data_IF_694263104624
#
_entry.id   IF_694263104624
#
_cell.length_a   1.000
_cell.length_b   1.000
_cell.length_c   1.000
_cell.angle_alpha   90.00
_cell.angle_beta   90.00
_cell.angle_gamma   90.00
#
_symmetry.space_group_name_H-M   'P 1'
#
loop_
_entity.id
_entity.type
_entity.pdbx_description
1 polymer ?
#
# COMPACT_ATOMS: atom_id res chain seq x y z
N UNK A 1 7.39 -17.39 -1.27
CA UNK A 1 6.24 -17.40 -1.93
C UNK A 1 4.84 -17.20 -1.59
N UNK A 2 4.07 -18.10 -0.46
CA UNK A 2 3.27 -18.37 0.14
C UNK A 2 2.60 -17.56 0.58
N UNK A 3 3.39 -16.49 1.20
CA UNK A 3 2.55 -15.06 1.86
C UNK A 3 1.99 -13.84 0.73
N UNK A 4 3.17 -13.66 -0.35
CA UNK A 4 2.73 -13.28 -1.05
C UNK A 4 1.26 -13.71 -2.24
N UNK A 5 1.10 -14.81 -1.78
CA UNK A 5 0.34 -15.44 -3.02
C UNK A 5 -1.09 -15.07 -1.77
N UNK A 6 -1.04 -15.57 -0.29
CA UNK A 6 -2.15 -15.66 0.71
C UNK A 6 -2.53 -14.14 0.37
N UNK A 7 -2.09 -12.58 0.26
CA UNK A 7 -2.04 -11.42 0.67
C UNK A 7 -2.73 -11.56 -1.24
N UNK A 8 -2.43 -11.47 -2.06
CA UNK A 8 -2.88 -11.67 -3.10
C UNK A 8 -4.21 -12.00 -3.64
N UNK A 9 -4.63 -13.25 -2.84
CA UNK A 9 -5.62 -13.84 -2.88
C UNK A 9 -7.02 -12.79 -1.73
N UNK A 10 -6.34 -12.51 -0.84
CA UNK A 10 -6.76 -11.56 0.19
C UNK A 10 -7.53 -9.91 -0.85
N UNK A 11 -6.66 -9.65 -1.74
CA UNK A 11 -6.89 -8.47 -2.38
C UNK A 11 -7.91 -8.40 -3.73
N UNK A 12 -7.86 -10.00 -4.07
CA UNK A 12 -8.40 -10.12 -5.37
C UNK A 12 -10.17 -10.72 -4.72
N UNK A 13 -10.56 -11.08 -3.20
CA UNK A 13 -11.47 -12.03 -2.74
C UNK A 13 -12.83 -11.69 -3.18
N UNK A 14 -12.87 -10.20 -3.26
CA UNK A 14 -14.14 -9.38 -3.30
C UNK A 14 -14.37 -9.46 -4.92
N UNK A 15 -13.84 -9.44 -5.86
CA UNK A 15 -13.93 -8.85 -7.53
C UNK A 15 -12.98 -10.04 -8.47
N UNK A 16 -13.61 -11.30 -8.12
CA UNK A 16 -13.65 -12.37 -9.51
C UNK A 16 -13.78 -11.94 -10.35
N UNK A 17 -13.99 -10.70 -11.09
CA UNK A 17 -14.05 -10.44 -12.34
C UNK A 17 -12.57 -9.96 -12.57
N UNK A 18 -12.01 -9.03 -11.74
CA UNK A 18 -11.37 -8.81 -11.99
C UNK A 18 -10.20 -9.45 -12.09
N UNK A 19 -9.89 -10.51 -11.28
CA UNK A 19 -8.62 -11.60 -11.20
C UNK A 19 -8.75 -12.31 -12.36
N UNK A 20 -10.09 -12.49 -12.99
CA UNK A 20 -9.77 -13.38 -14.28
C UNK A 20 -9.15 -12.22 -15.82
N UNK A 21 -9.94 -11.31 -15.66
CA UNK A 21 -8.90 -9.66 -16.51
C UNK A 21 -7.79 -10.00 -16.27
N UNK A 22 -7.15 -9.94 -15.21
CA UNK A 22 -5.90 -9.73 -14.58
C UNK A 22 -5.23 -11.31 -15.23
N UNK A 23 -5.42 -12.08 -15.36
CA UNK A 23 -5.23 -13.85 -16.07
C UNK A 23 -5.27 -13.68 -17.60
N UNK A 24 -6.42 -13.15 -18.05
CA UNK A 24 -6.77 -12.82 -19.25
C UNK A 24 -5.48 -12.02 -19.81
N UNK A 25 -4.93 -10.96 -19.11
CA UNK A 25 -3.88 -10.17 -19.96
C UNK A 25 -2.86 -10.28 -19.62
N UNK A 26 -2.69 -11.81 -19.04
CA UNK A 26 -0.98 -12.39 -18.58
C UNK A 26 -0.51 -11.64 -17.46
N UNK A 27 -0.94 -10.66 -16.52
CA UNK A 27 -0.74 -10.04 -15.05
C UNK A 27 -0.46 -10.79 -14.64
N UNK A 28 1.12 -10.74 -13.98
CA UNK A 28 2.22 -11.82 -13.25
C UNK A 28 2.65 -10.88 -11.85
N UNK A 29 3.14 -12.06 -10.99
CA UNK A 29 3.86 -10.73 -10.27
C UNK A 29 5.35 -11.58 -9.52
N UNK A 30 6.00 -11.40 -9.52
CA UNK A 30 7.25 -11.54 -9.39
C UNK A 30 8.05 -11.18 -8.13
N UNK A 31 8.53 -12.14 -7.64
CA UNK A 31 9.11 -12.14 -5.98
C UNK A 31 10.71 -12.36 -5.88
N UNK A 32 11.23 -11.54 -6.37
CA UNK A 32 12.78 -11.10 -6.50
C UNK A 32 13.76 -10.84 -4.82
N UNK A 33 14.55 -12.05 -5.37
CA UNK A 33 15.35 -12.40 -3.77
C UNK A 33 16.05 -11.18 -3.23
N UNK A 34 16.64 -11.19 -1.98
CA UNK A 34 17.45 -10.62 -1.07
C UNK A 34 19.15 -10.16 -2.06
N UNK A 35 19.12 -10.84 -3.06
CA UNK A 35 20.30 -10.41 -3.56
C UNK A 35 20.08 -9.79 -5.16
N UNK A 36 18.85 -9.21 -5.09
CA UNK A 36 18.50 -9.04 -6.17
C UNK A 36 17.74 -8.06 -6.60
N UNK A 37 17.13 -7.14 -7.38
CA UNK A 37 16.31 -5.84 -7.37
C UNK A 37 15.66 -5.91 -8.54
N UNK A 38 14.48 -4.82 -8.74
CA UNK A 38 13.05 -4.68 -9.95
C UNK A 38 14.18 -4.62 -11.09
N UNK A 39 15.33 -4.59 -11.53
CA UNK A 39 15.61 -4.61 -12.48
C UNK A 39 16.45 -5.75 -13.38
N UNK A 40 16.19 -6.79 -12.09
CA UNK A 40 17.03 -8.26 -12.72
C UNK A 40 15.68 -9.31 -13.04
N UNK A 41 14.52 -8.44 -13.12
CA UNK A 41 13.30 -9.02 -13.65
C UNK A 41 13.51 -8.79 -15.14
N UNK A 42 13.05 -9.33 -15.79
CA UNK A 42 13.29 -9.55 -17.20
C UNK A 42 12.52 -7.87 -17.79
N UNK A 43 10.89 -8.16 -17.43
CA UNK A 43 9.84 -6.72 -17.24
C UNK A 43 10.37 -5.27 -17.08
N UNK A 44 11.22 -5.30 -15.54
CA UNK A 44 11.19 -3.98 -15.36
C UNK A 44 12.99 -3.43 -15.98
N UNK A 45 13.23 -4.37 -16.65
CA UNK A 45 15.08 -4.16 -16.86
C UNK A 45 15.28 -2.93 -17.37
N UNK A 46 14.46 -2.44 -18.17
CA UNK A 46 14.18 -1.27 -18.73
C UNK A 46 14.36 0.35 -18.08
N UNK A 47 14.10 -0.16 -16.84
CA UNK A 47 14.15 0.97 -15.66
C UNK A 47 15.30 1.38 -15.09
N UNK A 48 15.95 0.34 -15.04
CA UNK A 48 17.75 0.50 -14.82
C UNK A 48 18.47 1.93 -15.25
N UNK A 49 17.89 2.22 -16.24
CA UNK A 49 18.57 3.78 -17.26
C UNK A 49 17.72 4.94 -16.73
N UNK A 50 16.63 4.74 -16.18
CA UNK A 50 15.91 5.93 -15.83
C UNK A 50 15.81 5.94 -14.38
N UNK A 51 15.68 5.29 -13.51
CA UNK A 51 16.22 4.94 -12.15
C UNK A 51 16.93 5.31 -11.27
N UNK A 52 16.79 6.68 -10.49
CA UNK A 52 17.80 7.73 -10.02
C UNK A 52 17.86 6.78 -8.19
N UNK A 53 17.18 6.31 -8.06
CA UNK A 53 16.84 5.21 -6.33
C UNK A 53 16.72 3.90 -6.81
N UNK A 54 16.99 3.13 -5.52
CA UNK A 54 16.42 1.87 -5.35
C UNK A 54 14.91 1.79 -5.31
N UNK A 55 14.25 0.55 -5.93
CA UNK A 55 12.41 0.61 -6.04
C UNK A 55 12.60 -0.99 -5.60
N UNK A 56 12.05 -0.85 -4.58
CA UNK A 56 11.42 -1.86 -3.87
C UNK A 56 10.25 -2.80 -4.89
N UNK A 57 9.47 -2.07 -5.64
CA UNK A 57 8.50 -2.95 -6.72
C UNK A 57 8.02 -1.99 -7.52
N UNK A 58 7.24 -2.88 -8.48
CA UNK A 58 6.18 -1.89 -9.77
C UNK A 58 5.44 -2.94 -9.32
N UNK A 59 3.78 -1.91 -9.93
CA UNK A 59 2.87 -1.87 -10.20
C UNK A 59 2.72 -2.48 -11.52
N UNK A 60 1.75 -3.65 -12.38
CA UNK A 60 1.24 -3.46 -13.41
C UNK A 60 0.63 -2.46 -14.12
N UNK A 61 0.48 -2.53 -14.96
CA UNK A 61 -0.06 -1.55 -16.07
C UNK A 61 -0.67 -1.89 -17.41
N UNK A 62 -1.54 -1.31 -18.36
CA UNK A 62 -1.96 -2.06 -19.31
C UNK A 62 -0.87 -2.36 -20.18
N UNK A 63 0.02 -1.97 -20.38
CA UNK A 63 1.35 -1.95 -21.96
C UNK A 63 2.18 -2.93 -21.17
N UNK A 64 2.35 -3.08 -19.63
CA UNK A 64 2.90 -4.08 -19.00
C UNK A 64 2.47 -4.53 -17.68
N UNK A 65 2.10 -5.47 -17.77
CA UNK A 65 0.93 -5.84 -16.92
C UNK A 65 1.93 -6.97 -15.47
N UNK A 66 3.14 -6.83 -15.58
CA UNK A 66 3.70 -7.82 -14.64
C UNK A 66 4.31 -6.39 -13.60
N UNK A 67 3.86 -7.36 -12.63
CA UNK A 67 4.11 -6.75 -11.30
C UNK A 67 5.46 -7.15 -10.41
N UNK A 68 5.98 -6.90 -9.46
CA UNK A 68 7.32 -6.80 -8.74
C UNK A 68 7.18 -6.50 -7.15
N UNK A 69 7.94 -7.59 -6.53
CA UNK A 69 7.93 -7.10 -4.88
C UNK A 69 9.61 -7.96 -4.60
N UNK A 70 10.10 -7.02 -3.70
CA UNK A 70 11.18 -7.62 -3.04
C UNK A 70 10.98 -8.71 -2.01
N UNK A 71 11.45 -9.76 -1.89
CA UNK A 71 11.41 -10.70 -0.91
C UNK A 71 11.41 -9.89 0.49
N UNK A 72 12.32 -9.06 0.32
CA UNK A 72 12.87 -8.06 2.09
C UNK A 72 11.52 -7.89 2.33
N UNK A 73 10.46 -7.27 1.16
CA UNK A 73 9.06 -6.38 2.03
C UNK A 73 8.36 -7.56 1.92
N UNK A 74 8.06 -8.53 1.19
CA UNK A 74 7.37 -10.02 1.87
C UNK A 74 6.94 -10.69 3.17
N UNK A 75 8.74 -10.71 3.71
CA UNK A 75 9.24 -10.96 4.64
C UNK A 75 8.78 -10.16 6.32
N UNK A 76 9.17 -8.49 5.19
CA UNK A 76 9.19 -7.60 6.19
C UNK A 76 10.48 -7.40 7.05
N UNK A 77 11.78 -8.03 6.42
CA UNK A 77 12.92 -8.11 7.41
C UNK A 77 13.36 -6.25 7.38
N UNK A 78 13.40 -6.28 9.04
CA UNK A 78 13.74 -5.21 9.69
C UNK A 78 14.92 -4.97 9.80
N UNK A 79 15.74 -5.59 10.12
CA UNK A 79 16.93 -5.56 9.91
C UNK A 79 18.47 -6.28 9.60
N UNK A 80 19.39 -6.23 9.41
CA UNK A 80 20.61 -6.36 8.70
C UNK A 80 20.60 -5.24 7.27
N UNK A 81 21.46 -6.10 6.30
CA UNK A 81 21.98 -5.39 5.12
C UNK A 81 21.33 -5.46 3.96
N UNK A 82 20.15 -6.56 4.06
CA UNK A 82 19.04 -6.59 3.00
C UNK A 82 17.82 -6.74 3.64
N UNK A 83 17.92 -5.78 4.22
CA UNK A 83 16.62 -4.91 5.29
C UNK A 83 15.73 -4.29 4.11
N UNK A 84 14.35 -4.18 4.66
CA UNK A 84 13.52 -3.56 3.18
C UNK A 84 13.59 -1.62 3.74
N UNK A 85 13.72 -0.82 2.85
CA UNK A 85 13.54 0.22 3.43
C UNK A 85 12.42 0.55 3.97
N UNK A 86 11.25 -0.35 3.86
CA UNK A 86 10.23 0.25 4.07
C UNK A 86 9.41 -0.70 4.96
N UNK A 87 9.77 -0.53 6.15
CA UNK A 87 9.10 -1.91 7.38
C UNK A 87 8.25 -1.41 7.69
N UNK A 88 7.53 -0.37 7.67
CA UNK A 88 6.12 -0.07 8.30
C UNK A 88 4.69 -0.29 6.99
N UNK A 89 5.58 -0.46 5.87
CA UNK A 89 4.69 -0.18 4.84
C UNK A 89 4.52 -1.54 3.17
N UNK A 90 3.71 -1.91 3.62
CA UNK A 90 4.13 -3.02 2.50
C UNK A 90 3.41 -2.61 0.96
N UNK A 91 4.82 -3.02 0.27
CA UNK A 91 4.64 -2.04 -1.25
C UNK A 91 4.10 -3.54 -1.78
N UNK A 92 4.02 -4.16 -1.65
CA UNK A 92 3.18 -5.53 -2.55
C UNK A 92 1.70 -5.34 -2.39
N UNK A 93 1.31 -4.96 -1.93
CA UNK A 93 -0.41 -3.96 -1.89
C UNK A 93 -0.66 -2.65 -2.56
N UNK A 94 0.35 -1.89 -2.40
CA UNK A 94 0.47 -0.86 -3.15
C UNK A 94 0.53 -1.15 -4.88
N UNK A 95 1.66 -1.92 -5.07
CA UNK A 95 2.18 -1.91 -6.69
C UNK A 95 1.11 -3.58 -6.97
N UNK A 96 0.69 -4.57 -6.36
CA UNK A 96 -0.55 -5.01 -6.80
C UNK A 96 -1.63 -4.35 -6.85
N UNK A 97 -2.08 -3.42 -6.08
CA UNK A 97 -3.44 -2.24 -6.02
C UNK A 97 -3.36 -2.00 -7.72
N UNK A 98 -2.05 -1.18 -8.11
CA UNK A 98 -1.92 -1.00 -9.53
C UNK A 98 -2.12 -1.81 -10.78
N UNK A 99 -1.74 -3.00 -10.51
CA UNK A 99 -2.38 -4.09 -11.23
C UNK A 99 -3.80 -4.34 -11.02
N UNK A 100 -4.49 -4.42 -10.24
CA UNK A 100 -5.74 -4.52 -9.89
C UNK A 100 -6.59 -3.19 -10.34
N UNK A 101 -6.34 -2.50 -10.41
CA UNK A 101 -6.86 -1.01 -10.91
C UNK A 101 -6.81 -0.98 -12.43
N UNK A 102 -5.78 -1.12 -12.82
CA UNK A 102 -5.00 -0.38 -14.31
C UNK A 102 -5.34 -1.75 -15.16
N UNK A 103 -4.64 -2.72 -15.09
CA UNK A 103 -4.81 -3.97 -15.54
C UNK A 103 -5.91 -4.60 -15.78
N UNK A 104 -6.79 -4.96 -14.70
CA UNK A 104 -7.99 -5.81 -14.16
C UNK A 104 -8.86 -4.90 -14.28
N UNK A 105 -9.46 -3.47 -13.58
CA UNK A 105 -10.67 -2.75 -13.32
C UNK A 105 -10.62 -2.18 -14.76
N UNK A 106 -9.84 -1.36 -15.53
CA UNK A 106 -9.75 -0.84 -16.66
C UNK A 106 -9.43 -1.88 -17.61
N UNK A 107 -9.42 -3.02 -17.70
CA UNK A 107 -9.50 -4.27 -18.79
C UNK A 107 -10.89 -4.29 -18.89
N UNK A 108 -11.64 -4.15 -18.12
CA UNK A 108 -13.30 -4.62 -17.83
C UNK A 108 -13.55 -4.17 -19.06
N UNK A 109 -14.61 -4.60 -19.12
CA UNK A 109 -16.05 -3.92 -20.64
C UNK A 109 -17.13 -2.93 -19.38
N UNK A 110 -17.19 -3.88 -18.50
CA UNK A 110 -18.34 -2.62 -17.64
C UNK A 110 -17.02 -1.62 -16.94
N UNK A 111 -17.60 -0.59 -16.78
CA UNK A 111 -16.28 0.27 -15.93
C UNK A 111 -16.71 0.85 -14.67
N UNK A 112 -17.78 0.36 -14.23
CA UNK A 112 -18.81 0.75 -12.88
C UNK A 112 -17.29 0.66 -11.67
N UNK A 113 -16.46 -0.12 -11.94
CA UNK A 113 -15.37 -0.04 -10.67
C UNK A 113 -14.26 1.06 -10.81
N UNK A 114 -13.77 0.88 -12.08
CA UNK A 114 -12.93 2.54 -12.51
C UNK A 114 -13.69 3.95 -12.02
N UNK A 115 -15.13 4.00 -12.59
CA UNK A 115 -15.90 5.04 -12.17
C UNK A 115 -15.96 5.33 -10.82
N UNK A 116 -16.02 4.18 -10.43
CA UNK A 116 -16.02 4.47 -8.77
C UNK A 116 -14.70 4.74 -7.94
N UNK A 117 -13.68 4.43 -8.89
CA UNK A 117 -12.30 5.00 -8.24
C UNK A 117 -12.16 6.89 -8.54
N UNK A 118 -12.48 6.60 -9.83
CA UNK A 118 -12.22 8.24 -10.25
C UNK A 118 -12.96 9.12 -9.37
N UNK A 119 -14.60 8.98 -9.22
CA UNK A 119 -15.15 9.25 -8.53
C UNK A 119 -14.94 9.90 -6.60
N UNK A 120 -14.05 8.55 -6.30
CA UNK A 120 -13.76 8.88 -4.63
C UNK A 120 -12.71 9.49 -4.59
N UNK A 121 -11.77 9.88 -5.77
CA UNK A 121 -10.74 10.64 -5.90
C UNK A 121 -10.91 12.13 -6.43
N UNK A 122 -11.77 11.98 -7.48
CA UNK A 122 -12.07 13.61 -7.41
C UNK A 122 -13.17 14.33 -6.13
N UNK A 123 -13.68 13.22 -5.31
CA UNK A 123 -14.23 14.36 -3.62
C UNK A 123 -13.13 14.00 -3.01
N UNK A 124 -12.50 13.21 -2.78
CA UNK A 124 -11.26 13.44 -2.22
C UNK A 124 -10.40 14.60 -2.34
N UNK A 125 -10.16 15.30 -3.76
CA UNK A 125 -9.73 16.60 -4.51
C UNK A 125 -10.24 17.59 -4.16
N UNK A 126 -11.88 17.49 -4.45
CA UNK A 126 -12.51 18.97 -4.44
C UNK A 126 -12.80 19.19 -2.80
N UNK A 127 -12.49 18.09 -1.87
CA UNK A 127 -12.54 18.26 -0.26
C UNK A 127 -10.88 18.84 0.26
N UNK A 128 -10.29 18.90 -0.58
CA UNK A 128 -8.91 19.18 -0.01
C UNK A 128 -8.02 18.17 0.91
N UNK A 129 -8.43 16.99 0.76
CA UNK A 129 -8.15 15.21 1.24
C UNK A 129 -6.49 15.12 0.68
N UNK A 130 -5.76 14.33 1.57
CA UNK A 130 -4.75 13.81 1.36
C UNK A 130 -3.77 14.98 0.91
N UNK A 131 -3.43 16.41 1.80
CA UNK A 131 -2.88 17.60 1.35
C UNK A 131 -1.13 17.31 0.78
N UNK A 132 -1.02 17.58 0.21
CA UNK A 132 0.63 17.24 -0.23
C UNK A 132 1.20 15.34 0.36
N UNK A 133 0.57 14.97 -0.70
CA UNK A 133 0.73 13.74 -0.46
C UNK A 133 0.76 12.65 -1.63
N UNK A 134 1.63 11.31 -1.57
CA UNK A 134 1.68 10.62 -2.20
C UNK A 134 0.19 10.26 -3.10
N UNK A 135 -0.52 10.03 -2.34
CA UNK A 135 -2.32 9.28 -2.25
C UNK A 135 -2.79 10.56 -3.17
N UNK A 136 -3.03 12.00 -3.05
CA UNK A 136 -3.55 13.02 -3.97
C UNK A 136 -2.57 13.23 -5.22
N UNK A 137 -1.67 12.23 -5.56
CA UNK A 137 -1.19 13.03 -7.17
C UNK A 137 -1.90 13.08 -8.28
N UNK A 138 -2.58 11.58 -8.35
CA UNK A 138 -3.81 11.44 -9.07
C UNK A 138 -4.29 10.18 -8.99
N UNK A 139 -5.38 10.03 -9.56
CA UNK A 139 -6.60 9.03 -9.20
C UNK A 139 -6.09 7.42 -8.99
N UNK A 140 -4.80 7.37 -9.70
CA UNK A 140 -4.26 5.98 -9.73
C UNK A 140 -3.21 5.94 -8.34
N UNK A 141 -2.42 6.35 -8.00
CA UNK A 141 -1.93 6.55 -6.74
C UNK A 141 -2.70 6.51 -5.58
N UNK A 142 -3.83 7.37 -5.55
CA UNK A 142 -5.09 7.07 -4.87
C UNK A 142 -5.37 6.03 -4.46
N UNK A 143 -5.43 5.38 -5.48
CA UNK A 143 -6.39 3.56 -4.95
C UNK A 143 -4.86 3.06 -4.49
N UNK A 144 -3.91 3.27 -5.08
CA UNK A 144 -2.65 2.02 -4.67
C UNK A 144 -2.74 2.50 -2.87
N UNK A 145 -2.42 3.94 -2.52
CA UNK A 145 -2.08 3.73 -1.33
C UNK A 145 -3.21 3.36 -0.23
N UNK A 146 -4.63 4.13 -0.95
CA UNK A 146 -6.08 3.34 0.31
C UNK A 146 -5.71 1.83 0.06
N UNK A 147 -5.33 1.44 -0.64
CA UNK A 147 -5.18 -0.05 -0.48
C UNK A 147 -4.18 -0.92 0.45
N UNK A 148 -3.54 -0.06 0.53
CA UNK A 148 -2.22 -0.06 1.81
C UNK A 148 -2.82 0.09 3.52
N UNK A 149 -3.50 1.47 3.21
CA UNK A 149 -3.92 2.16 4.32
C UNK A 149 -5.77 1.02 4.68
N UNK A 150 -6.02 0.65 4.11
CA UNK A 150 -7.33 -0.29 3.78
C UNK A 150 -6.60 -1.43 5.00
N UNK A 151 -5.30 -1.96 4.72
CA UNK A 151 -5.11 -3.26 5.05
C UNK A 151 -4.25 -3.27 6.33
N UNK A 152 -4.12 -1.57 6.70
CA UNK A 152 -3.36 -1.58 8.03
C UNK A 152 -1.83 -1.77 7.74
N UNK A 153 -1.68 -1.19 6.33
CA UNK A 153 -0.32 -1.59 6.14
C UNK A 153 0.40 -0.69 5.33
N UNK A 154 0.00 1.06 5.73
CA UNK A 154 0.70 2.11 5.49
C UNK A 154 1.19 2.84 6.23
N UNK A 155 2.41 3.10 6.06
CA UNK A 155 3.37 4.43 7.16
C UNK A 155 2.92 5.42 7.29
N UNK A 156 2.86 5.58 8.58
CA UNK A 156 2.19 7.17 9.20
C UNK A 156 3.09 8.30 8.04
N UNK A 157 3.46 9.40 8.10
CA UNK A 157 3.96 10.49 7.75
C UNK A 157 4.56 11.08 9.32
N UNK A 158 6.37 11.45 9.02
CA UNK A 158 6.89 11.79 10.10
C UNK A 158 6.38 12.78 11.21
N UNK A 159 6.53 12.32 12.35
CA UNK A 159 5.88 13.14 12.98
C UNK A 159 4.53 13.61 13.45
N UNK A 160 3.56 12.55 12.42
CA UNK A 160 1.96 12.71 12.24
C UNK A 160 1.39 13.66 11.40
N UNK A 161 2.69 14.28 10.61
CA UNK A 161 2.17 15.36 9.49
C UNK A 161 2.74 14.57 8.11
N UNK A 162 1.55 15.73 7.63
CA UNK A 162 1.57 15.43 5.80
C UNK A 162 3.39 16.13 5.80
N UNK A 163 3.67 15.03 5.32
CA UNK A 163 5.47 15.03 5.24
C UNK A 163 5.56 15.11 3.70
N UNK A 164 5.02 15.46 2.97
CA UNK A 164 5.12 15.42 1.04
C UNK A 164 4.99 14.24 0.32
N UNK A 165 4.73 13.08 1.16
CA UNK A 165 4.61 11.44 0.96
C UNK A 165 3.48 10.88 1.08
N UNK A 166 3.39 10.81 2.57
CA UNK A 166 2.39 10.59 3.53
C UNK A 166 2.03 11.50 4.72
N UNK A 167 0.48 10.68 4.97
CA UNK A 167 -0.01 11.68 6.46
C UNK A 167 -0.22 10.68 7.25
N UNK A 168 -0.70 11.54 8.67
CA UNK A 168 -1.08 10.78 10.10
C UNK A 168 -2.52 9.30 9.68
N UNK A 169 -2.94 9.27 8.64
CA UNK A 169 -4.54 8.61 8.39
C UNK A 169 -3.59 6.75 7.96
N UNK A 170 -3.25 6.12 9.04
CA UNK A 170 -3.22 4.64 8.20
C UNK A 170 -3.59 3.98 8.40
N UNK A 171 -4.19 3.70 9.36
CA UNK A 171 -5.83 2.59 9.19
C UNK A 171 -6.62 2.87 8.34
N UNK A 172 -7.71 1.80 8.22
CA UNK A 172 -8.83 1.79 7.48
C UNK A 172 -9.91 2.51 8.65
N UNK A 173 -9.82 1.93 10.09
CA UNK A 173 -10.54 3.27 11.06
C UNK A 173 -10.63 4.55 10.65
N UNK A 174 -9.30 4.81 10.52
CA UNK A 174 -9.12 6.27 10.38
C UNK A 174 -9.79 6.41 8.86
N UNK A 175 -9.54 6.21 8.14
CA UNK A 175 -9.57 5.92 6.67
C UNK A 175 -11.37 6.31 6.59
N UNK A 176 -12.26 5.81 7.83
CA UNK A 176 -13.62 5.75 7.58
C UNK A 176 -13.81 7.23 8.04
N UNK A 177 -13.38 7.51 9.13
CA UNK A 177 -13.72 8.89 9.35
C UNK A 177 -13.12 10.09 8.72
N UNK A 178 -11.67 10.25 8.16
CA UNK A 178 -11.13 10.98 7.45
C UNK A 178 -11.42 11.60 6.11
N UNK A 179 -11.86 10.16 5.20
CA UNK A 179 -11.94 9.83 3.62
C UNK A 179 -13.33 9.11 4.11
N UNK A 180 -14.68 8.99 3.92
CA UNK A 180 -15.84 7.96 4.06
C UNK A 180 -16.23 7.92 2.93
N UNK A 181 -15.53 8.30 1.60
CA UNK A 181 -16.09 8.40 0.34
C UNK A 181 -14.89 7.21 0.24
N UNK A 182 -14.06 6.93 0.16
CA UNK A 182 -12.65 6.02 -0.11
C UNK A 182 -12.84 5.22 0.91
N UNK A 183 -12.99 5.48 1.72
CA UNK A 183 -13.51 4.38 3.05
C UNK A 183 -14.56 3.28 2.69
N UNK A 184 -15.35 3.93 1.67
CA UNK A 184 -16.82 2.81 1.00
C UNK A 184 -16.26 2.00 -0.01
N UNK A 185 -15.21 2.85 -0.81
CA UNK A 185 -15.05 2.06 -2.29
C UNK A 185 -14.09 1.34 -1.96
N UNK A 186 -12.88 1.37 -1.24
CA UNK A 186 -11.80 0.08 -0.90
C UNK A 186 -12.80 -1.01 0.42
N UNK A 187 -14.16 -0.72 1.07
CA UNK A 187 -15.02 -1.76 1.95
C UNK A 187 -15.96 -3.09 0.65
N UNK A 188 -16.29 -1.55 -0.55
CA UNK A 188 -16.60 -2.53 -2.06
C UNK A 188 -15.47 -3.53 -2.45
N UNK A 189 -14.36 -2.97 -2.32
CA UNK A 189 -13.29 -3.46 -3.30
C UNK A 189 -12.82 -5.30 -2.54
N UNK A 190 -12.33 -4.78 -1.18
CA UNK A 190 -11.39 -5.69 -0.53
C UNK A 190 -12.21 -6.39 1.00
N UNK A 191 -11.92 -7.24 1.35
CA UNK A 191 -12.59 -8.07 2.35
C UNK A 191 -11.87 -7.02 3.48
N UNK A 192 -13.03 -6.40 4.51
CA UNK A 192 -12.62 -6.58 6.31
C UNK A 192 -11.61 -7.47 6.58
N UNK A 193 -10.29 -8.09 6.60
CA UNK A 193 -9.47 -8.54 7.31
C UNK A 193 -8.25 -8.38 7.41
N UNK A 194 -7.11 -8.53 8.15
CA UNK A 194 -5.80 -8.70 8.51
C UNK A 194 -5.29 -8.63 7.72
N UNK A 195 -4.15 -8.61 7.37
CA UNK A 195 -2.96 -9.31 6.21
C UNK A 195 -2.64 -10.60 7.26
N UNK A 196 -2.04 -11.58 7.00
CA UNK A 196 -1.00 -13.13 7.62
C UNK A 196 0.31 -11.94 8.44
N UNK A 197 0.81 -12.61 8.94
CA UNK A 197 2.20 -12.66 9.59
C UNK A 197 2.75 -12.63 8.65
N UNK A 198 4.00 -11.27 8.16
CA UNK A 198 4.29 -10.40 9.91
C UNK A 198 3.69 -9.30 9.77
N UNK A 199 2.79 -8.82 8.79
CA UNK A 199 1.80 -7.94 8.31
C UNK A 199 0.53 -7.50 8.74
N UNK A 200 -0.11 -8.66 9.92
CA UNK A 200 -1.10 -8.65 10.93
C UNK A 200 -1.64 -7.27 11.58
N UNK A 201 -0.20 -6.89 11.58
CA UNK A 201 -0.13 -5.53 12.89
C UNK A 201 0.98 -4.65 12.14
N UNK A 202 0.83 -3.39 12.65
CA UNK A 202 1.47 -2.27 12.07
C UNK A 202 1.57 -1.06 12.72
N UNK A 203 2.71 -0.58 13.07
CA UNK A 203 2.39 1.26 14.16
C UNK A 203 1.21 2.31 13.60
N UNK A 204 0.65 2.25 14.53
CA UNK A 204 -0.26 3.56 14.61
C UNK A 204 -0.10 4.30 16.04
N UNK A 205 0.29 5.50 15.64
CA UNK A 205 1.22 6.57 16.65
C UNK A 205 0.53 7.80 16.82
N UNK A 206 -0.17 8.13 15.22
CA UNK A 206 -1.35 9.20 15.59
C UNK A 206 -2.38 9.29 15.10
N UNK A 207 -3.45 9.93 15.82
CA UNK A 207 -4.99 9.89 15.38
C UNK A 207 -5.08 11.11 14.06
N UNK A 208 -6.26 11.35 13.34
CA UNK A 208 -6.40 11.77 11.80
C UNK A 208 -5.58 13.19 11.76
N UNK A 209 -5.75 13.95 13.33
CA UNK A 209 -5.28 15.16 12.98
C UNK A 209 -3.47 15.40 13.57
N UNK A 210 -2.56 14.07 13.72
CA UNK A 210 -1.67 14.14 14.10
C UNK A 210 -1.18 13.89 15.21
N UNK A 211 -2.49 14.04 16.09
CA UNK A 211 -1.68 13.85 17.45
C UNK A 211 -1.25 12.70 18.09
N UNK A 212 -0.39 12.00 18.97
CA UNK A 212 -0.11 10.85 18.98
C UNK A 212 -0.81 10.34 20.41
N UNK A 213 -2.12 9.22 19.78
CA UNK A 213 -2.90 8.75 20.63
C UNK A 213 -2.26 8.28 22.13
N UNK A 214 -1.05 8.33 22.65
CA UNK A 214 -0.47 8.32 23.41
C UNK A 214 0.27 9.46 23.85
N UNK A 215 -0.12 10.59 24.69
CA UNK A 215 1.29 11.47 25.09
C UNK A 215 2.00 10.82 25.78
N UNK A 216 3.68 10.90 25.52
CA UNK A 216 4.38 10.59 26.88
C UNK A 216 3.99 11.73 27.87
N UNK A 217 4.01 10.70 29.27
CA UNK A 217 3.74 12.36 30.16
C UNK A 217 5.47 12.50 30.29
N UNK A 218 6.30 13.33 30.18
CA UNK A 218 7.44 13.45 30.42
C UNK A 218 7.88 13.47 31.89
N UNK A 219 6.55 13.33 32.83
CA UNK A 219 7.00 12.97 34.19
C UNK A 219 6.91 11.83 34.31
N UNK A 220 7.07 10.91 33.58
CA UNK A 220 7.18 9.57 34.34
C UNK A 220 9.04 9.26 34.27
N UNK A 221 9.38 9.42 35.35
CA UNK A 221 10.37 9.23 36.80
C UNK A 221 10.36 7.82 36.04
N UNK A 222 11.64 6.97 35.53
CA UNK A 222 12.14 5.80 35.44
C UNK A 222 12.25 5.51 37.26
N UNK A 223 11.69 4.43 37.34
CA UNK A 223 12.10 3.75 38.55
C UNK A 223 13.14 2.72 38.36
N UNK A 224 13.69 2.76 38.75
CA UNK A 224 15.68 1.88 38.73
C UNK A 224 15.28 0.90 39.14
N UNK A 225 14.49 0.19 39.89
CA UNK A 225 14.30 -0.58 41.28
C UNK A 225 14.56 -2.26 40.76
N UNK A 226 14.59 -1.84 39.09
CA UNK A 226 14.49 -3.55 38.45
C UNK A 226 16.66 -3.60 38.29
N UNK A 227 17.01 -3.25 38.81
CA UNK A 227 18.39 -3.46 38.93
C UNK A 227 18.79 -3.78 40.15
N UNK A 228 18.26 -4.83 40.79
CA UNK A 228 19.15 -5.49 42.06
C UNK A 228 19.89 -6.44 42.11
#
# INVERSE_FOLDING_TARGET
MDKALAIIDMMLEKIPEVAEELVRRGAEVSVFGLLENAYDVPEHRMGYLLATRHVAGYGGEMTNPASSISEANVIRLRTGRYATSYPNEMILVHEFGHAIHLVGMNGLKDQTLADMIRKAYQHASDNGLWPDTYAISNYEEYFATLSTVWFNVMQEGVDGRWDGIRGPVNTREELKVYDPEGYELMKHIYPEKTLPEPWHYNVNIYDIDGKPYKSYDENMKFNWDFIQ
#
